data_IF_898525150927
#
_entry.id   IF_898525150927
#
_cell.length_a   1.000
_cell.length_b   1.000
_cell.length_c   1.000
_cell.angle_alpha   90.00
_cell.angle_beta   90.00
_cell.angle_gamma   90.00
#
_symmetry.space_group_name_H-M   'P 1'
#
loop_
_entity.id
_entity.type
_entity.pdbx_description
1 polymer ?
#
# COMPACT_ATOMS: atom_id res chain seq x y z
N UNK A 1 38.01 -1.45 7.50
CA UNK A 1 37.95 -0.06 6.99
C UNK A 1 36.68 0.40 6.63
N UNK A 2 35.80 0.66 7.31
CA UNK A 2 34.80 0.86 6.70
C UNK A 2 34.82 1.93 5.74
N UNK A 3 34.35 1.95 4.23
CA UNK A 3 34.48 2.85 3.33
C UNK A 3 33.38 3.89 3.72
N UNK A 4 34.00 4.64 4.31
CA UNK A 4 33.09 6.70 4.31
C UNK A 4 31.92 6.39 3.31
N UNK A 5 32.22 6.73 1.98
CA UNK A 5 31.03 6.46 0.53
C UNK A 5 30.45 5.84 0.69
N UNK A 6 30.59 4.35 1.33
CA UNK A 6 29.18 3.28 1.85
C UNK A 6 28.61 3.56 2.84
N UNK A 7 29.12 4.38 3.66
CA UNK A 7 27.96 4.73 4.65
C UNK A 7 27.09 5.78 4.71
N UNK A 8 27.50 6.46 3.92
CA UNK A 8 26.80 7.56 3.18
C UNK A 8 26.06 7.29 2.32
N UNK A 9 26.22 6.86 1.37
CA UNK A 9 25.17 5.91 0.49
C UNK A 9 24.37 5.16 0.87
N UNK A 10 24.36 4.50 2.20
CA UNK A 10 23.58 3.64 3.45
C UNK A 10 22.38 4.83 3.59
N UNK A 11 23.06 6.11 4.26
CA UNK A 11 22.41 6.77 4.84
C UNK A 11 21.81 7.28 3.50
N UNK A 12 21.92 7.81 2.82
CA UNK A 12 20.87 8.63 1.72
C UNK A 12 20.07 7.86 1.66
N UNK A 13 19.96 6.22 1.20
CA UNK A 13 19.50 5.14 0.75
C UNK A 13 18.19 5.46 1.55
N UNK A 14 18.62 5.15 3.27
CA UNK A 14 17.96 5.34 3.92
C UNK A 14 16.39 6.58 4.08
N UNK A 15 17.07 7.51 3.87
CA UNK A 15 16.45 8.86 3.67
C UNK A 15 15.31 8.71 2.95
N UNK A 16 15.59 8.33 1.41
CA UNK A 16 14.80 8.21 0.56
C UNK A 16 13.27 7.80 0.71
N UNK A 17 13.97 6.11 1.42
CA UNK A 17 12.83 5.08 1.51
C UNK A 17 12.07 5.68 3.16
N UNK A 18 12.52 6.43 3.94
CA UNK A 18 11.61 7.31 4.76
C UNK A 18 10.78 8.03 4.34
N UNK A 19 11.27 9.35 3.40
CA UNK A 19 10.51 9.80 2.34
C UNK A 19 9.59 9.74 2.01
N UNK A 20 9.23 8.39 1.09
CA UNK A 20 8.58 7.99 0.37
C UNK A 20 7.51 6.66 1.25
N UNK A 21 7.94 6.76 2.11
CA UNK A 21 7.26 6.08 3.41
C UNK A 21 6.33 6.95 3.88
N UNK A 22 6.61 8.09 4.33
CA UNK A 22 5.88 9.44 4.52
C UNK A 22 4.57 9.66 3.77
N UNK A 23 5.60 10.08 2.14
CA UNK A 23 4.22 10.11 1.68
C UNK A 23 3.54 9.25 1.34
N UNK A 24 3.61 8.54 1.63
CA UNK A 24 2.44 6.81 1.33
C UNK A 24 1.57 7.31 2.80
N UNK A 25 2.26 7.24 3.60
CA UNK A 25 1.43 7.99 5.02
C UNK A 25 0.52 8.94 5.03
N UNK A 26 1.18 10.24 4.51
CA UNK A 26 0.30 11.36 4.41
C UNK A 26 -0.64 11.16 3.32
N UNK A 27 -0.96 10.18 2.06
CA UNK A 27 -1.59 10.22 1.44
C UNK A 27 -3.06 9.51 2.31
N UNK A 28 -2.79 8.27 3.03
CA UNK A 28 -3.33 7.63 3.84
C UNK A 28 -4.30 7.94 4.58
N UNK A 29 -3.29 9.44 5.18
CA UNK A 29 -4.21 10.15 6.21
C UNK A 29 -5.31 11.31 5.34
N UNK A 30 -5.15 11.86 4.29
CA UNK A 30 -5.48 12.18 3.14
C UNK A 30 -7.07 11.74 3.15
N UNK A 31 -6.46 10.38 2.57
CA UNK A 31 -7.67 9.62 2.38
C UNK A 31 -8.67 9.62 3.53
N UNK A 32 -8.56 8.90 4.65
CA UNK A 32 -9.01 8.81 6.03
C UNK A 32 -10.23 10.67 6.46
N UNK A 33 -9.57 11.42 6.13
CA UNK A 33 -10.21 12.86 6.27
C UNK A 33 -11.39 13.08 5.07
N UNK A 34 -12.95 13.02 5.28
CA UNK A 34 -13.65 13.14 4.49
C UNK A 34 -13.59 14.68 3.57
N UNK A 35 -13.72 14.82 2.74
CA UNK A 35 -13.95 16.43 2.07
C UNK A 35 -14.91 17.13 2.59
N UNK A 36 -15.64 17.08 3.25
CA UNK A 36 -16.86 17.72 4.14
C UNK A 36 -16.41 18.31 5.67
N UNK A 37 -15.41 17.45 5.89
CA UNK A 37 -14.73 18.34 7.36
C UNK A 37 -13.41 18.61 7.47
N UNK A 38 -13.78 20.17 7.38
CA UNK A 38 -12.89 20.92 6.99
C UNK A 38 -12.00 21.18 8.26
N UNK A 39 -12.57 20.56 9.49
CA UNK A 39 -11.87 21.17 10.69
C UNK A 39 -11.09 19.83 10.90
N UNK A 40 -11.09 18.79 10.93
CA UNK A 40 -10.43 17.62 10.41
C UNK A 40 -8.93 17.71 9.29
N UNK A 41 -9.70 18.40 8.07
CA UNK A 41 -8.46 18.72 7.21
C UNK A 41 -7.16 19.70 7.57
N UNK A 42 -7.94 20.72 8.52
CA UNK A 42 -7.26 21.85 8.41
C UNK A 42 -5.83 21.54 9.62
N UNK A 43 -6.46 20.27 10.50
CA UNK A 43 -5.44 19.82 11.31
C UNK A 43 -4.49 18.81 10.57
N UNK A 44 -5.24 18.05 9.96
CA UNK A 44 -4.00 17.34 8.74
C UNK A 44 -3.45 17.90 8.34
N UNK A 45 -3.50 19.06 8.41
CA UNK A 45 -2.53 20.15 7.16
C UNK A 45 -0.77 20.13 7.67
N UNK A 46 -1.79 20.98 9.73
CA UNK A 46 -0.81 20.87 10.20
C UNK A 46 0.03 20.14 10.75
N UNK A 47 -0.08 18.82 11.04
CA UNK A 47 0.11 17.70 11.15
C UNK A 47 1.02 16.96 10.29
N UNK A 48 0.45 17.53 9.15
CA UNK A 48 1.17 16.57 7.84
C UNK A 48 2.68 17.60 7.91
N UNK A 49 2.43 19.09 7.89
CA UNK A 49 3.62 19.90 7.77
C UNK A 49 4.88 19.88 8.86
N UNK A 50 3.97 19.59 10.58
CA UNK A 50 4.97 18.95 11.29
C UNK A 50 5.95 17.70 10.72
N UNK A 51 4.98 16.53 10.12
CA UNK A 51 5.72 15.39 10.03
C UNK A 51 6.79 15.40 9.00
N UNK A 52 6.70 16.45 8.36
CA UNK A 52 7.48 16.29 6.81
C UNK A 52 8.71 17.56 7.66
N UNK A 53 8.58 18.45 8.46
CA UNK A 53 9.58 19.52 8.89
C UNK A 53 10.10 18.65 10.10
N UNK A 54 9.63 17.70 10.47
CA UNK A 54 10.53 16.70 11.82
C UNK A 54 11.49 15.99 10.75
N UNK A 55 11.33 15.57 9.69
CA UNK A 55 11.92 14.42 9.04
C UNK A 55 13.27 15.04 8.49
N UNK A 56 12.73 16.29 7.90
CA UNK A 56 13.85 17.16 7.04
C UNK A 56 14.65 17.16 8.11
N UNK A 57 14.30 17.58 9.14
CA UNK A 57 15.53 18.47 9.93
C UNK A 57 16.41 17.15 10.76
N UNK A 58 15.75 16.45 10.80
CA UNK A 58 16.44 14.97 11.47
C UNK A 58 17.26 14.48 9.96
N UNK A 59 17.31 14.24 9.01
CA UNK A 59 17.63 14.25 7.64
C UNK A 59 18.96 15.24 7.54
N UNK A 60 18.57 16.60 7.59
CA UNK A 60 19.53 17.60 7.58
C UNK A 60 20.91 17.56 8.37
N UNK A 61 19.94 16.94 10.01
CA UNK A 61 21.57 17.13 11.43
C UNK A 61 22.32 15.91 11.04
N UNK A 62 21.31 14.57 10.44
CA UNK A 62 22.07 13.62 9.95
C UNK A 62 23.36 13.97 8.98
N UNK A 63 23.13 15.17 7.69
CA UNK A 63 23.94 15.44 6.93
C UNK A 63 25.11 16.04 7.59
N UNK A 64 24.37 16.94 8.04
CA UNK A 64 25.43 18.33 9.14
C UNK A 64 27.06 17.74 9.54
N UNK A 65 25.83 16.28 10.50
CA UNK A 65 27.07 15.52 11.13
C UNK A 65 27.77 15.14 10.92
N UNK A 66 27.26 14.37 9.16
CA UNK A 66 27.74 13.70 8.18
C UNK A 66 29.34 14.68 7.46
N UNK A 67 29.07 16.37 7.45
CA UNK A 67 29.58 16.68 6.73
C UNK A 67 31.36 17.51 7.53
N UNK A 68 30.61 17.72 9.14
CA UNK A 68 30.84 17.84 10.26
C UNK A 68 32.80 17.08 10.45
N UNK A 69 32.07 15.74 10.40
CA UNK A 69 33.34 14.80 10.94
C UNK A 69 34.02 14.12 9.60
N UNK A 70 33.35 14.66 8.06
CA UNK A 70 34.43 14.59 6.86
C UNK A 70 34.16 15.99 5.87
N UNK A 71 35.20 16.99 6.32
CA UNK A 71 34.88 18.41 5.36
C UNK A 71 35.07 18.11 3.73
N UNK A 72 35.65 16.86 3.64
CA UNK A 72 36.54 16.70 2.94
C UNK A 72 35.50 16.37 1.30
N UNK A 73 34.70 15.96 1.61
CA UNK A 73 33.90 14.92 0.16
C UNK A 73 33.51 15.50 -0.55
N UNK A 74 33.69 16.37 -1.50
CA UNK A 74 32.70 17.20 -3.01
C UNK A 74 32.25 15.66 -3.40
N UNK A 75 32.35 14.29 -3.46
CA UNK A 75 32.01 13.67 -4.24
C UNK A 75 30.66 12.97 -3.77
N UNK A 76 30.06 13.22 -2.73
CA UNK A 76 28.89 13.11 -2.13
C UNK A 76 27.48 13.91 -2.83
N UNK A 77 28.04 14.10 -3.83
CA UNK A 77 26.29 15.16 -4.35
C UNK A 77 26.42 14.26 -5.55
N UNK A 78 27.37 13.68 -6.15
CA UNK A 78 27.24 12.86 -7.63
C UNK A 78 26.42 11.99 -6.41
N UNK A 79 27.20 10.92 -5.78
CA UNK A 79 26.49 9.82 -5.39
C UNK A 79 24.82 9.61 -4.87
N UNK A 80 24.34 11.32 -4.43
CA UNK A 80 23.04 11.32 -3.76
C UNK A 80 22.19 11.44 -5.20
N UNK A 81 22.67 11.56 -6.34
CA UNK A 81 21.88 11.39 -7.50
C UNK A 81 21.94 10.06 -8.36
N UNK A 82 22.86 9.26 -8.59
CA UNK A 82 22.93 8.08 -8.86
C UNK A 82 21.82 7.06 -8.01
N UNK A 83 21.90 7.38 -6.30
CA UNK A 83 21.30 6.61 -5.66
C UNK A 83 19.90 7.40 -6.12
N UNK A 84 19.46 8.01 -6.17
CA UNK A 84 17.49 8.72 -6.65
C UNK A 84 17.41 8.02 -8.02
N UNK A 85 18.66 7.47 -8.68
CA UNK A 85 17.60 6.59 -10.14
C UNK A 85 17.92 5.14 -9.70
N UNK A 86 18.71 4.72 -8.87
CA UNK A 86 18.89 3.22 -8.35
C UNK A 86 17.70 2.54 -7.42
N UNK A 87 16.65 3.57 -6.84
CA UNK A 87 15.68 3.33 -5.75
C UNK A 87 14.10 3.47 -7.04
N UNK A 88 14.35 3.95 -7.70
CA UNK A 88 13.63 3.47 -9.12
C UNK A 88 13.34 2.11 -9.58
N UNK A 89 14.72 1.54 -9.54
CA UNK A 89 14.92 -0.06 -10.73
C UNK A 89 14.93 -0.87 -9.44
N UNK A 90 14.47 -0.93 -8.07
CA UNK A 90 14.36 -1.95 -7.04
C UNK A 90 12.66 -1.93 -6.55
N UNK A 91 11.85 -1.03 -6.94
CA UNK A 91 10.54 -1.17 -7.11
C UNK A 91 9.80 -2.46 -7.63
N UNK A 92 9.07 -3.78 -7.52
CA UNK A 92 8.80 -4.78 -8.75
C UNK A 92 7.80 -3.75 -9.47
N UNK A 93 7.89 -4.37 -10.72
CA UNK A 93 6.88 -3.60 -11.81
C UNK A 93 5.25 -3.30 -10.85
N UNK A 94 5.21 -2.25 -11.21
CA UNK A 94 3.51 -1.82 -10.91
C UNK A 94 2.63 -2.13 -11.52
N UNK A 95 1.88 -3.17 -12.03
CA UNK A 95 1.12 -3.52 -12.38
C UNK A 95 0.07 -2.80 -12.97
N UNK A 96 -0.04 -1.94 -13.67
CA UNK A 96 -1.33 -1.11 -13.56
C UNK A 96 -2.49 -1.38 -13.30
N UNK A 97 -3.44 -0.66 -12.75
CA UNK A 97 -4.89 -1.28 -12.84
C UNK A 97 -5.55 -1.42 -13.77
N UNK A 98 -5.09 -1.00 -14.94
CA UNK A 98 -5.25 -1.29 -16.73
C UNK A 98 -5.34 -2.37 -16.56
N UNK A 99 -3.66 -3.37 -16.73
CA UNK A 99 -3.27 -4.58 -16.63
C UNK A 99 -4.31 -5.44 -15.65
N UNK A 100 -4.44 -5.28 -14.24
CA UNK A 100 -5.20 -6.25 -12.94
C UNK A 100 -6.56 -6.26 -13.67
N UNK A 101 -7.28 -5.23 -14.82
CA UNK A 101 -8.73 -5.14 -15.02
C UNK A 101 -8.74 -6.35 -16.40
N UNK A 102 -7.69 -6.09 -17.28
CA UNK A 102 -7.34 -7.32 -18.06
C UNK A 102 -7.16 -8.68 -18.19
N UNK A 103 -6.34 -8.89 -17.02
CA UNK A 103 -6.02 -10.59 -16.09
C UNK A 103 -7.13 -10.72 -15.55
N UNK A 104 -7.74 -9.57 -14.80
CA UNK A 104 -9.02 -10.77 -14.83
C UNK A 104 -10.07 -10.42 -15.23
N UNK A 105 -10.11 -10.15 -16.57
CA UNK A 105 -11.20 -10.56 -17.73
C UNK A 105 -10.58 -11.87 -18.56
N UNK A 106 -9.28 -11.48 -18.56
CA UNK A 106 -8.70 -13.03 -18.73
C UNK A 106 -8.66 -14.78 -17.64
N UNK A 107 -8.75 -14.88 -16.59
CA UNK A 107 -8.90 -15.11 -15.66
C UNK A 107 -10.58 -15.98 -15.68
N UNK A 108 -11.49 -15.11 -15.38
CA UNK A 108 -12.62 -15.12 -15.71
C UNK A 108 -13.15 -15.79 -16.77
N UNK A 109 -12.80 -15.59 -18.25
CA UNK A 109 -12.77 -15.98 -19.33
C UNK A 109 -12.03 -17.13 -19.58
N UNK A 110 -11.29 -17.63 -18.65
CA UNK A 110 -10.35 -19.16 -18.85
C UNK A 110 -11.02 -20.02 -17.59
N UNK A 111 -11.73 -19.60 -17.22
CA UNK A 111 -13.35 -20.15 -15.80
C UNK A 111 -11.80 -20.56 -14.63
N UNK A 112 -10.68 -20.16 -14.52
CA UNK A 112 -9.85 -20.09 -13.63
C UNK A 112 -9.87 -19.16 -12.55
N UNK A 113 -11.12 -19.13 -11.63
CA UNK A 113 -10.89 -18.30 -10.46
C UNK A 113 -10.07 -18.94 -9.44
N UNK A 114 -9.05 -18.04 -9.03
CA UNK A 114 -8.27 -18.47 -7.97
C UNK A 114 -8.95 -17.63 -6.55
N UNK A 115 -8.99 -19.07 -5.61
CA UNK A 115 -9.77 -18.73 -4.32
C UNK A 115 -10.89 -19.12 -3.80
N UNK A 116 -11.77 -19.87 -4.70
CA UNK A 116 -13.13 -19.69 -4.51
C UNK A 116 -13.45 -21.34 -4.34
N UNK A 117 -12.46 -21.87 -4.50
CA UNK A 117 -11.96 -23.93 -4.65
C UNK A 117 -12.32 -24.00 -2.87
N UNK A 118 -13.43 -24.33 -1.76
CA UNK A 118 -13.40 -24.31 -0.31
C UNK A 118 -14.70 -23.87 -0.17
N UNK A 119 -15.34 -23.30 -0.03
CA UNK A 119 -16.83 -22.76 0.71
C UNK A 119 -18.17 -23.78 0.07
N UNK A 120 -18.17 -24.05 -1.09
CA UNK A 120 -19.67 -23.88 -1.97
C UNK A 120 -19.39 -25.88 -1.56
N UNK A 121 -18.94 -26.31 -1.25
CA UNK A 121 -19.70 -27.92 -1.01
C UNK A 121 -19.87 -28.68 0.32
N UNK A 122 -20.24 -27.62 1.13
CA UNK A 122 -20.87 -27.92 2.47
C UNK A 122 -22.28 -27.80 2.30
N UNK A 123 -22.34 -26.90 1.35
CA UNK A 123 -23.96 -26.07 1.44
C UNK A 123 -25.29 -26.63 0.31
N UNK A 124 -24.87 -28.39 0.19
CA UNK A 124 -25.54 -29.37 -0.92
C UNK A 124 -25.55 -30.21 -0.80
N UNK A 125 -25.61 -30.69 1.19
CA UNK A 125 -26.15 -32.06 1.30
C UNK A 125 -27.50 -31.68 2.07
N UNK A 126 -27.77 -30.63 2.70
CA UNK A 126 -29.28 -30.16 3.41
C UNK A 126 -30.01 -30.13 2.97
N UNK A 127 -30.44 -29.61 1.36
CA UNK A 127 -31.32 -29.47 0.59
C UNK A 127 -32.34 -30.78 0.02
N UNK A 128 -31.99 -31.76 0.56
CA UNK A 128 -32.43 -33.43 -0.01
C UNK A 128 -33.69 -33.94 0.64
N UNK A 129 -33.66 -33.55 2.25
CA UNK A 129 -34.09 -34.47 3.06
C UNK A 129 -35.95 -33.49 3.31
N UNK A 130 -36.55 -32.39 2.55
CA UNK A 130 -37.98 -32.30 2.55
C UNK A 130 -38.77 -32.36 1.31
N UNK A 131 -38.17 -33.05 0.24
CA UNK A 131 -39.40 -32.96 -0.72
C UNK A 131 -39.61 -34.86 -1.04
N UNK A 132 -40.67 -35.58 0.00
CA UNK A 132 -40.85 -36.77 -0.60
C UNK A 132 -41.94 -36.54 0.87
N UNK A 133 -43.62 -35.93 0.36
CA UNK A 133 -44.56 -36.48 1.32
C UNK A 133 -45.88 -35.20 0.78
N UNK A 134 -46.38 -35.37 -0.53
CA UNK A 134 -47.41 -34.55 -1.37
C UNK A 134 -47.96 -35.93 -1.25
N UNK A 135 -49.52 -35.92 -0.61
CA UNK A 135 -50.11 -37.50 -0.85
C UNK A 135 -51.93 -36.46 0.00
N UNK A 136 -52.41 -36.15 -0.68
CA UNK A 136 -53.91 -35.79 -0.61
C UNK A 136 -54.33 -35.37 0.29
N UNK A 137 -55.58 -34.51 -0.12
CA UNK A 137 -56.82 -34.52 0.13
C UNK A 137 -57.36 -32.95 0.28
N UNK A 138 -58.15 -32.47 -0.37
CA UNK A 138 -59.05 -31.65 -0.77
C UNK A 138 -59.92 -31.60 0.28
N UNK A 139 -60.58 -30.31 0.78
CA UNK A 139 -62.28 -30.07 1.17
C UNK A 139 -62.44 -29.10 1.18
N UNK A 140 -62.73 -27.50 1.05
CA UNK A 140 -63.81 -27.04 0.58
C UNK A 140 -64.61 -26.18 2.25
N UNK A 141 -64.75 -24.98 2.02
CA UNK A 141 -65.87 -24.50 2.34
C UNK A 141 -66.07 -24.30 4.20
N UNK A 142 -65.79 -22.78 4.80
CA UNK A 142 -67.01 -22.05 4.96
C UNK A 142 -68.43 -23.00 6.57
N UNK A 143 -67.91 -23.10 7.23
CA UNK A 143 -68.41 -21.54 7.92
C UNK A 143 -68.03 -21.43 9.71
#
# INVERSE_FOLDING_TARGET
MDDLPSEHQRMIRRHHREKKELQARIQSMKNSVPKSDKKKRKQLLLDVARLEAEMEQRHQQELERFQENFPDNSDLDSITEDLAKMDLENQPPRVSRAQKRREKRDWVGLGKVPGWEGKASSERRHRQKRGTLLGKGSSWAEK
#
